data_IF_836451792867
#
_entry.id   IF_836451792867
#
_cell.length_a   1.000
_cell.length_b   1.000
_cell.length_c   1.000
_cell.angle_alpha   90.00
_cell.angle_beta   90.00
_cell.angle_gamma   90.00
#
_symmetry.space_group_name_H-M   'P 1'
#
loop_
_entity.id
_entity.type
_entity.pdbx_description
1 polymer ?
#
# COMPACT_ATOMS: atom_id res chain seq x y z
N UNK A 1 26.15 -2.27 13.60
CA UNK A 1 25.10 -1.23 13.82
C UNK A 1 23.99 -2.57 13.34
N UNK A 2 22.72 -3.11 13.41
CA UNK A 2 22.32 -3.92 13.36
C UNK A 2 20.67 -3.70 13.02
N UNK A 3 20.18 -2.75 12.77
CA UNK A 3 18.91 -2.05 12.47
C UNK A 3 18.35 -1.62 11.06
N UNK A 4 16.78 -1.21 10.60
CA UNK A 4 16.83 -0.84 9.29
C UNK A 4 17.04 0.51 9.19
N UNK A 5 16.84 1.46 8.08
CA UNK A 5 16.92 2.79 7.72
C UNK A 5 16.09 3.54 9.02
N UNK A 6 15.53 3.19 9.54
CA UNK A 6 14.01 3.86 10.67
C UNK A 6 14.72 3.62 12.11
N UNK A 7 15.34 2.83 12.36
CA UNK A 7 15.74 2.38 13.50
C UNK A 7 16.06 4.01 14.70
N UNK A 8 15.66 3.49 15.76
CA UNK A 8 15.66 4.94 16.67
C UNK A 8 14.37 5.65 16.57
N UNK A 9 13.69 5.44 15.48
CA UNK A 9 12.47 6.15 15.08
C UNK A 9 11.18 5.83 15.64
N UNK A 10 10.39 6.34 16.56
CA UNK A 10 9.22 6.29 17.15
C UNK A 10 7.82 6.67 16.68
N UNK A 11 7.37 5.32 15.85
CA UNK A 11 5.91 6.08 15.68
C UNK A 11 4.43 5.66 16.41
N UNK A 12 3.62 6.51 16.91
CA UNK A 12 2.62 6.49 17.42
C UNK A 12 1.16 6.30 16.22
N UNK A 13 0.92 5.25 16.13
CA UNK A 13 0.11 4.80 15.64
C UNK A 13 -1.60 4.45 15.66
N UNK A 14 -2.44 5.67 15.66
CA UNK A 14 -3.51 6.05 15.74
C UNK A 14 -4.44 5.39 14.44
N UNK A 15 -4.04 4.83 13.39
CA UNK A 15 -4.70 4.31 12.69
C UNK A 15 -5.88 2.82 12.70
N UNK A 16 -6.71 3.28 11.71
CA UNK A 16 -7.10 1.24 11.66
C UNK A 16 -7.48 1.32 10.11
N UNK A 17 -8.11 0.15 9.92
CA UNK A 17 -8.52 -0.52 8.46
C UNK A 17 -7.27 -0.49 7.50
N UNK A 18 -6.67 -0.07 6.53
CA UNK A 18 -6.13 -0.22 5.22
C UNK A 18 -4.88 0.67 5.51
N UNK A 19 -5.46 1.86 5.14
CA UNK A 19 -4.48 3.10 4.49
C UNK A 19 -3.62 3.47 5.63
N UNK A 20 -3.83 3.46 6.62
CA UNK A 20 -3.24 3.82 8.09
C UNK A 20 -1.75 2.85 8.33
N UNK A 21 -2.99 1.58 8.77
CA UNK A 21 -2.01 0.36 8.93
C UNK A 21 -1.03 -0.34 7.51
N UNK A 22 -0.85 -0.14 6.62
CA UNK A 22 -0.03 0.30 5.25
C UNK A 22 0.96 0.90 5.88
N UNK A 23 0.98 2.01 5.73
CA UNK A 23 1.95 3.38 6.57
C UNK A 23 2.29 2.78 7.23
N UNK A 24 1.82 2.69 8.57
CA UNK A 24 2.99 2.41 9.84
C UNK A 24 3.45 0.78 9.80
N UNK A 25 3.12 -0.12 9.17
CA UNK A 25 3.89 -1.27 8.72
C UNK A 25 5.03 -1.07 7.72
N UNK A 26 4.81 -0.25 6.28
CA UNK A 26 5.82 0.17 5.80
C UNK A 26 6.92 0.54 6.69
N UNK A 27 6.87 1.63 7.70
CA UNK A 27 7.32 2.12 8.77
C UNK A 27 8.48 1.54 9.60
N UNK A 28 7.34 0.49 10.05
CA UNK A 28 7.78 -0.94 11.31
C UNK A 28 8.58 -1.86 10.09
N UNK A 29 8.17 -2.28 8.92
CA UNK A 29 9.07 -3.09 8.00
C UNK A 29 10.78 -2.31 8.26
N UNK A 30 11.01 -1.61 7.97
CA UNK A 30 12.03 -0.54 8.16
C UNK A 30 12.75 -0.64 9.27
N UNK A 31 12.40 -0.85 10.51
CA UNK A 31 13.04 -0.92 11.81
C UNK A 31 12.53 0.49 12.45
N UNK A 32 11.24 1.14 12.11
CA UNK A 32 10.64 1.77 13.41
C UNK A 32 10.37 1.43 14.61
N UNK A 33 10.22 1.79 15.88
CA UNK A 33 9.26 1.28 16.93
C UNK A 33 7.74 1.93 16.71
N UNK A 34 6.97 1.06 15.80
CA UNK A 34 5.64 1.63 16.01
C UNK A 34 4.80 0.85 16.95
N UNK A 35 4.36 1.77 17.50
CA UNK A 35 2.93 1.18 18.38
C UNK A 35 1.78 1.58 18.41
N UNK A 36 0.95 0.54 17.85
CA UNK A 36 -0.57 0.63 17.27
C UNK A 36 -1.34 1.28 18.45
N UNK A 37 -2.23 2.10 19.22
CA UNK A 37 -2.86 2.60 19.79
C UNK A 37 -4.63 2.24 19.21
N UNK A 38 -5.31 1.18 19.77
CA UNK A 38 -6.34 0.86 19.52
C UNK A 38 -7.57 1.29 20.53
N UNK A 39 -8.81 1.42 19.98
CA UNK A 39 -9.95 1.51 21.50
C UNK A 39 -10.47 0.48 21.77
N UNK A 40 -11.13 0.16 22.96
CA UNK A 40 -11.55 -1.19 23.49
C UNK A 40 -11.89 -2.73 22.59
N UNK A 41 -12.42 -1.99 21.40
CA UNK A 41 -13.33 -2.11 20.13
C UNK A 41 -12.20 -2.92 19.33
N UNK A 42 -10.89 -2.90 19.31
CA UNK A 42 -9.96 -3.08 18.23
C UNK A 42 -10.33 -2.20 17.17
N UNK A 43 -9.10 -2.48 16.32
CA UNK A 43 -9.72 -2.23 14.53
C UNK A 43 -9.91 -3.06 14.37
N UNK A 44 -11.13 -2.38 13.09
CA UNK A 44 -12.19 -3.44 12.34
C UNK A 44 -11.50 -4.64 11.54
N UNK A 45 -10.18 -4.34 11.21
CA UNK A 45 -9.73 -5.27 10.73
C UNK A 45 -9.42 -6.98 10.96
N UNK A 46 -9.58 -6.42 12.51
CA UNK A 46 -9.59 -7.86 13.75
C UNK A 46 -10.40 -8.35 13.20
N UNK A 47 -11.58 -8.19 13.01
CA UNK A 47 -13.32 -9.07 12.80
C UNK A 47 -13.95 -9.11 10.92
N UNK A 48 -12.91 -7.96 10.66
CA UNK A 48 -13.85 -8.51 9.13
C UNK A 48 -12.75 -9.51 8.27
N UNK A 49 -12.59 -10.36 7.91
CA UNK A 49 -12.19 -11.67 7.62
C UNK A 49 -12.55 -12.66 8.25
N UNK A 50 -13.11 -13.59 7.20
CA UNK A 50 -13.77 -15.47 7.87
C UNK A 50 -12.22 -15.79 7.89
N UNK A 51 -11.70 -16.98 8.62
CA UNK A 51 -10.38 -17.45 8.81
C UNK A 51 -9.45 -17.06 9.95
N UNK A 52 -9.66 -16.44 11.09
CA UNK A 52 -8.99 -16.31 11.84
C UNK A 52 -9.00 -18.07 12.73
N UNK A 53 -7.70 -18.03 13.22
CA UNK A 53 -7.69 -19.13 14.23
C UNK A 53 -8.48 -18.83 15.80
N UNK A 54 -7.81 -17.52 16.05
CA UNK A 54 -8.33 -16.73 17.28
C UNK A 54 -9.48 -15.45 16.95
N UNK A 55 -10.63 -15.20 17.59
CA UNK A 55 -11.02 -14.45 17.47
C UNK A 55 -9.89 -13.02 18.05
N UNK A 56 -10.41 -11.93 16.68
CA UNK A 56 -9.63 -10.60 16.31
C UNK A 56 -7.87 -10.99 15.94
N UNK A 57 -7.70 -12.27 15.20
CA UNK A 57 -6.47 -12.17 14.46
C UNK A 57 -7.09 -12.88 12.92
N UNK A 58 -7.58 -11.95 12.34
CA UNK A 58 -7.66 -11.87 11.22
C UNK A 58 -6.33 -12.13 10.05
N UNK A 59 -6.77 -12.62 8.84
CA UNK A 59 -5.60 -12.75 8.23
C UNK A 59 -4.95 -11.32 7.48
N UNK A 60 -6.08 -10.26 7.14
CA UNK A 60 -5.74 -9.42 6.77
C UNK A 60 -5.50 -8.37 8.05
N UNK A 61 -5.13 -8.58 9.23
CA UNK A 61 -4.49 -8.10 10.50
C UNK A 61 -3.05 -8.36 11.00
N UNK A 62 -3.26 -9.69 10.61
CA UNK A 62 -1.70 -10.32 10.75
C UNK A 62 -0.82 -9.82 9.72
N UNK A 63 -1.63 -9.79 8.36
CA UNK A 63 -0.68 -8.68 7.49
C UNK A 63 -0.41 -7.48 7.66
N UNK A 64 -1.17 -6.22 7.70
CA UNK A 64 -0.58 -5.25 7.96
C UNK A 64 -0.27 -4.49 8.92
N UNK A 65 -0.02 -5.01 10.28
CA UNK A 65 -0.35 -5.28 11.24
C UNK A 65 1.01 -5.83 12.26
N UNK A 66 1.95 -6.69 11.14
CA UNK A 66 3.02 -7.47 11.80
C UNK A 66 4.27 -6.06 12.44
N UNK A 67 5.20 -6.38 12.77
CA UNK A 67 6.54 -5.71 13.19
C UNK A 67 5.92 -4.78 14.62
N UNK A 68 4.86 -4.22 14.94
CA UNK A 68 3.55 -3.65 15.70
C UNK A 68 3.99 -4.10 17.24
N UNK A 69 3.86 -2.84 18.43
CA UNK A 69 3.30 -3.37 19.56
C UNK A 69 1.57 -2.59 19.50
N UNK A 70 0.74 -2.88 20.35
CA UNK A 70 -0.54 -2.76 20.48
C UNK A 70 -0.75 -2.40 21.99
N UNK A 71 -0.76 -1.33 22.24
CA UNK A 71 -1.70 -0.77 23.10
C UNK A 71 -3.24 -0.33 23.15
N UNK A 72 -3.61 -0.61 24.04
CA UNK A 72 -5.10 -0.69 24.35
C UNK A 72 -5.87 0.75 24.91
N UNK A 73 -6.31 1.52 24.73
CA UNK A 73 -6.54 2.42 25.48
C UNK A 73 -8.34 3.03 24.92
N UNK A 74 -9.06 3.39 26.11
CA UNK A 74 -10.32 3.89 26.02
C UNK A 74 -10.23 5.61 25.96
N UNK A 75 -9.38 6.75 24.89
CA UNK A 75 -9.19 7.91 24.72
C UNK A 75 -10.26 8.64 24.86
N UNK A 76 -11.74 8.18 25.40
CA UNK A 76 -12.95 8.50 26.23
C UNK A 76 -12.91 9.19 27.89
N UNK A 77 -12.42 8.53 28.20
CA UNK A 77 -11.67 8.72 29.64
C UNK A 77 -10.44 9.44 29.93
N UNK A 78 -10.50 10.07 30.52
CA UNK A 78 -9.33 11.20 30.70
C UNK A 78 -7.92 10.68 30.85
N UNK A 79 -8.15 9.33 31.75
CA UNK A 79 -6.45 8.94 32.12
C UNK A 79 -6.61 7.97 30.92
N UNK A 80 -7.06 7.66 30.01
CA UNK A 80 -6.54 7.23 28.66
C UNK A 80 -5.70 7.89 27.42
N UNK A 81 -6.96 9.17 27.59
CA UNK A 81 -6.55 10.50 26.66
C UNK A 81 -5.22 11.07 26.92
N UNK A 82 -4.87 10.86 28.56
CA UNK A 82 -3.44 11.36 29.15
C UNK A 82 -2.77 10.49 28.45
N UNK A 83 -2.56 9.19 28.37
CA UNK A 83 -1.90 8.41 28.64
C UNK A 83 -0.97 8.39 26.73
N UNK A 84 -2.73 8.46 25.95
CA UNK A 84 -1.87 8.63 24.58
C UNK A 84 -1.28 10.14 24.51
N UNK A 85 -1.73 11.08 24.66
CA UNK A 85 -0.77 12.59 24.87
C UNK A 85 0.56 12.11 25.17
N UNK A 86 0.88 11.82 26.39
CA UNK A 86 2.26 11.67 26.70
C UNK A 86 2.60 10.12 25.61
N UNK A 87 2.51 9.41 25.30
CA UNK A 87 2.97 8.55 24.47
C UNK A 87 3.48 9.50 23.23
N UNK A 88 2.54 10.22 22.58
CA UNK A 88 3.29 11.17 21.10
C UNK A 88 3.98 12.33 21.87
N UNK A 89 4.39 12.97 22.69
CA UNK A 89 5.22 13.70 23.31
C UNK A 89 6.59 12.87 23.44
N UNK A 90 6.82 11.60 23.36
CA UNK A 90 8.10 10.89 23.46
C UNK A 90 8.54 10.38 21.42
N UNK A 91 7.51 10.60 20.92
CA UNK A 91 7.45 10.03 19.73
C UNK A 91 8.16 11.38 18.30
N UNK A 92 8.63 10.61 17.66
CA UNK A 92 9.17 10.99 16.66
C UNK A 92 8.35 11.74 15.37
N UNK A 93 6.81 10.61 15.05
CA UNK A 93 5.83 10.69 14.33
C UNK A 93 4.58 10.09 14.85
N UNK A 94 3.42 10.64 14.30
CA UNK A 94 2.22 10.30 15.02
C UNK A 94 1.66 10.44 13.74
N UNK A 95 1.06 9.60 13.80
CA UNK A 95 -0.23 9.02 12.09
C UNK A 95 -1.43 8.65 12.57
N UNK A 96 -2.27 9.62 12.24
CA UNK A 96 -3.80 9.12 12.39
C UNK A 96 -4.68 9.17 10.86
N UNK A 97 -5.58 8.26 10.71
CA UNK A 97 -6.69 8.13 9.77
C UNK A 97 -7.67 8.76 10.32
N UNK A 98 -8.05 9.03 11.47
CA UNK A 98 -9.15 10.02 12.40
C UNK A 98 -9.63 11.08 11.69
N UNK A 99 -10.83 11.86 11.37
CA UNK A 99 -11.24 12.83 10.69
C UNK A 99 -10.58 13.75 12.16
N UNK A 100 -10.11 14.93 11.02
CA UNK A 100 -9.34 15.60 11.83
C UNK A 100 -10.16 16.30 12.98
N UNK A 101 -11.56 17.22 12.76
CA UNK A 101 -12.37 17.91 14.13
C UNK A 101 -12.30 16.53 15.07
N UNK A 102 -11.87 15.58 14.76
CA UNK A 102 -12.36 14.20 15.95
C UNK A 102 -11.06 14.75 16.46
N UNK A 103 -9.97 14.89 16.26
CA UNK A 103 -8.95 14.73 16.69
C UNK A 103 -8.94 15.69 17.24
N UNK A 104 -8.93 17.36 16.60
CA UNK A 104 -9.41 18.53 17.47
C UNK A 104 -10.26 18.68 18.48
N UNK A 105 -11.00 18.12 18.36
CA UNK A 105 -12.04 17.95 19.70
C UNK A 105 -11.17 17.62 21.03
N UNK A 106 -10.54 16.48 20.83
CA UNK A 106 -9.83 15.65 21.82
C UNK A 106 -8.56 16.37 22.26
N UNK A 107 -8.29 17.80 21.55
CA UNK A 107 -6.80 18.02 22.12
C UNK A 107 -5.73 17.43 21.48
N UNK A 108 -5.81 16.87 20.35
CA UNK A 108 -5.07 15.76 19.36
C UNK A 108 -4.85 16.82 17.95
N UNK A 109 -4.99 17.99 18.11
CA UNK A 109 -4.51 18.48 16.84
C UNK A 109 -2.98 19.07 16.58
N UNK A 110 -2.33 19.28 15.64
CA UNK A 110 -1.12 19.54 15.44
C UNK A 110 -0.40 20.57 16.62
N UNK A 111 -1.06 21.67 16.88
CA UNK A 111 -0.81 22.89 17.69
C UNK A 111 -1.33 22.43 18.40
N UNK A 112 -1.74 21.51 18.80
CA UNK A 112 -1.86 21.36 20.70
C UNK A 112 -0.41 20.40 20.79
N UNK A 113 -0.81 19.18 20.02
CA UNK A 113 0.95 18.72 20.55
C UNK A 113 2.01 18.89 20.21
N UNK A 114 2.11 19.98 19.32
CA UNK A 114 3.83 20.72 18.66
C UNK A 114 3.98 21.43 20.03
N UNK A 115 2.85 21.81 20.75
CA UNK A 115 3.49 22.84 22.06
C UNK A 115 4.85 22.00 23.43
N UNK A 116 4.19 21.19 23.28
CA UNK A 116 5.05 19.56 24.19
C UNK A 116 6.44 18.84 23.35
N UNK A 117 5.77 18.43 22.28
CA UNK A 117 7.17 17.90 20.83
C UNK A 117 6.93 19.15 20.35
N UNK A 118 7.92 19.89 19.82
CA UNK A 118 8.11 21.17 18.98
C UNK A 118 8.60 19.76 17.67
N UNK A 119 9.18 18.90 17.59
CA UNK A 119 10.00 17.85 16.43
C UNK A 119 9.23 16.90 15.87
N UNK A 120 7.89 16.72 16.48
CA UNK A 120 6.68 16.13 15.87
C UNK A 120 6.68 16.16 14.52
N UNK A 121 6.84 14.78 14.09
CA UNK A 121 6.10 14.89 12.76
C UNK A 121 4.57 14.58 12.60
N UNK A 122 3.53 15.06 11.94
CA UNK A 122 2.27 15.08 12.47
C UNK A 122 1.59 14.55 11.19
N UNK A 123 1.11 13.27 10.85
CA UNK A 123 0.64 12.94 9.51
C UNK A 123 -0.47 12.59 9.93
N UNK A 124 -1.35 13.41 8.53
CA UNK A 124 -3.05 13.00 8.67
C UNK A 124 -3.42 12.12 7.65
N UNK A 125 -3.67 11.29 7.47
CA UNK A 125 -4.34 10.57 6.39
C UNK A 125 -5.84 10.88 5.99
N UNK A 126 -6.56 11.44 4.95
CA UNK A 126 -8.00 11.51 4.78
C UNK A 126 -8.52 11.40 3.73
N UNK A 127 -9.32 11.27 3.46
CA UNK A 127 -10.15 11.28 2.39
C UNK A 127 -10.19 12.12 1.57
N UNK A 128 -10.43 13.70 2.10
CA UNK A 128 -10.14 14.69 0.88
C UNK A 128 -9.70 15.85 1.61
N UNK A 129 -8.78 16.60 0.87
CA UNK A 129 -8.25 17.57 0.94
C UNK A 129 -8.53 18.90 1.38
N UNK A 130 -7.81 19.72 2.66
CA UNK A 130 -8.36 20.41 3.29
C UNK A 130 -9.10 21.80 2.48
N UNK A 131 -9.93 22.15 2.73
CA UNK A 131 -10.39 23.74 1.76
C UNK A 131 -10.97 23.46 0.49
N UNK A 132 -10.95 22.05 0.48
CA UNK A 132 -11.97 21.17 -0.93
C UNK A 132 -13.83 21.45 -0.19
N UNK A 133 -14.72 21.13 -0.94
CA UNK A 133 -15.77 21.15 -0.82
C UNK A 133 -16.43 19.65 -0.05
N UNK A 134 -15.43 18.95 -0.62
CA UNK A 134 -15.51 17.29 0.58
C UNK A 134 -14.90 17.01 1.40
N UNK A 135 -13.61 17.89 2.28
CA UNK A 135 -13.11 17.97 3.47
C UNK A 135 -13.85 16.95 4.71
N UNK A 136 -14.61 17.52 4.86
CA UNK A 136 -15.93 16.73 5.85
C UNK A 136 -16.28 15.63 5.35
N UNK A 137 -16.23 14.81 4.44
CA UNK A 137 -16.99 13.36 3.84
C UNK A 137 -16.08 12.29 4.01
N UNK A 138 -16.88 11.40 4.82
CA UNK A 138 -16.43 10.12 5.19
C UNK A 138 -16.19 9.50 3.46
N UNK A 139 -14.71 8.47 3.34
CA UNK A 139 -13.84 7.97 2.89
C UNK A 139 -13.56 6.94 2.72
N UNK A 140 -13.89 5.91 2.26
CA UNK A 140 -13.20 4.36 1.98
C UNK A 140 -12.51 4.30 0.57
N UNK A 141 -12.05 3.08 0.29
CA UNK A 141 -11.30 3.02 -0.72
C UNK A 141 -11.95 2.85 -2.46
N UNK A 142 -13.84 2.45 -2.25
CA UNK A 142 -14.58 2.42 -3.24
C UNK A 142 -14.84 3.70 -3.64
N UNK A 143 -15.02 4.57 -3.09
CA UNK A 143 -15.29 5.66 -2.96
C UNK A 143 -14.51 6.69 -3.63
N UNK A 144 -12.78 6.83 -3.29
CA UNK A 144 -11.92 7.08 -3.90
C UNK A 144 -11.91 6.56 -5.43
N UNK A 145 -12.05 5.46 -5.34
CA UNK A 145 -12.05 4.62 -6.65
C UNK A 145 -12.82 5.30 -7.62
N UNK A 146 -13.94 5.72 -7.22
CA UNK A 146 -15.14 6.31 -7.79
C UNK A 146 -14.69 7.76 -8.45
N UNK A 147 -14.22 8.64 -7.36
CA UNK A 147 -14.35 10.00 -7.44
C UNK A 147 -13.00 10.25 -8.17
N UNK A 148 -11.64 9.52 -8.23
CA UNK A 148 -10.65 9.33 -8.97
C UNK A 148 -10.44 9.24 -10.60
N UNK A 149 -11.66 8.33 -10.82
CA UNK A 149 -11.50 8.14 -12.41
C UNK A 149 -10.91 6.66 -12.40
N UNK A 150 -10.47 6.05 -11.52
CA UNK A 150 -9.81 4.68 -11.53
C UNK A 150 -11.31 3.47 -11.97
N UNK A 151 -11.97 3.83 -11.35
CA UNK A 151 -13.45 2.83 -11.80
C UNK A 151 -13.92 3.30 -13.55
N UNK A 152 -13.74 4.65 -13.67
CA UNK A 152 -13.65 4.96 -15.12
C UNK A 152 -12.89 4.59 -15.51
N UNK A 153 -11.82 4.35 -15.39
CA UNK A 153 -10.49 3.51 -16.73
C UNK A 153 -11.24 2.09 -16.65
N UNK A 154 -11.27 1.29 -15.81
CA UNK A 154 -12.05 0.27 -15.97
C UNK A 154 -13.19 -0.05 -16.91
N UNK A 155 -13.89 1.00 -16.78
CA UNK A 155 -15.16 1.20 -17.71
C UNK A 155 -14.78 1.22 -19.35
N UNK A 156 -14.08 2.35 -19.10
CA UNK A 156 -13.91 2.27 -20.65
C UNK A 156 -13.08 0.91 -21.13
N UNK A 157 -12.50 0.66 -20.54
CA UNK A 157 -11.74 -0.82 -21.17
C UNK A 157 -12.59 -1.97 -21.09
N UNK A 158 -13.60 -1.79 -20.02
CA UNK A 158 -14.45 -3.62 -20.62
C UNK A 158 -15.37 -3.07 -20.69
N UNK A 159 -16.02 -1.90 -20.66
CA UNK A 159 -17.12 -2.22 -21.08
C UNK A 159 -18.57 -1.81 -20.00
N UNK A 160 -18.16 -1.99 -18.44
CA UNK A 160 -18.90 -2.25 -17.56
C UNK A 160 -18.04 -1.31 -16.31
N UNK A 161 -18.54 -0.22 -15.42
CA UNK A 161 -18.04 0.15 -14.04
C UNK A 161 -17.96 -0.78 -13.17
N UNK A 162 -16.42 -0.92 -12.78
CA UNK A 162 -16.30 -1.90 -11.81
C UNK A 162 -15.15 -1.14 -11.13
N UNK A 163 -14.37 -1.50 -9.75
CA UNK A 163 -13.93 -1.43 -9.19
C UNK A 163 -12.05 -2.55 -9.24
N UNK A 164 -11.44 -1.51 -9.36
CA UNK A 164 -9.93 -2.87 -9.07
C UNK A 164 -10.37 -3.46 -8.03
N UNK A 165 -10.31 -5.12 -8.00
CA UNK A 165 -10.45 -6.37 -6.93
C UNK A 165 -9.95 -6.26 -5.51
N UNK A 166 -9.24 -5.25 -5.13
CA UNK A 166 -8.19 -4.48 -4.20
C UNK A 166 -8.07 -3.33 -3.80
N UNK A 167 -8.37 -2.98 -2.69
CA UNK A 167 -8.61 -1.69 -1.71
C UNK A 167 -7.01 -0.91 -2.42
N UNK A 168 -6.74 -0.55 -3.58
CA UNK A 168 -5.42 -0.11 -4.57
C UNK A 168 -5.75 1.68 -3.86
N UNK A 169 -6.68 2.37 -3.62
CA UNK A 169 -6.32 3.32 -3.23
C UNK A 169 -5.92 3.51 -1.85
N UNK A 170 -6.46 2.74 -0.86
CA UNK A 170 -5.89 2.53 0.71
C UNK A 170 -4.10 2.05 0.66
N UNK A 171 -3.74 1.14 -0.34
CA UNK A 171 -2.69 0.90 -0.37
C UNK A 171 -1.60 2.13 -1.05
N UNK A 172 -2.33 2.52 -2.14
CA UNK A 172 -1.50 3.45 -2.94
C UNK A 172 -0.93 4.82 -1.96
N UNK A 173 -1.92 5.42 -1.45
CA UNK A 173 -2.04 6.52 -0.14
C UNK A 173 -1.29 6.23 0.93
N UNK A 174 -1.43 4.81 1.72
CA UNK A 174 -0.63 4.36 2.74
C UNK A 174 0.83 4.10 2.41
N UNK A 175 1.36 3.83 1.23
CA UNK A 175 2.95 3.68 0.62
C UNK A 175 3.10 5.29 0.50
N UNK A 176 2.45 6.03 -0.01
CA UNK A 176 3.08 7.43 -0.04
C UNK A 176 3.00 8.30 1.44
N UNK A 177 2.20 8.01 1.81
CA UNK A 177 2.02 8.76 3.34
C UNK A 177 3.31 7.96 4.03
N UNK A 178 3.59 6.41 4.07
CA UNK A 178 5.02 6.42 4.78
C UNK A 178 5.86 7.24 3.90
N UNK A 179 6.32 7.65 2.40
CA UNK A 179 6.85 8.37 1.34
C UNK A 179 7.23 9.50 2.30
N UNK A 180 6.17 10.49 2.34
CA UNK A 180 6.33 12.13 2.56
C UNK A 180 6.67 11.70 4.24
N UNK A 181 6.02 10.91 5.17
CA UNK A 181 6.74 10.98 6.67
C UNK A 181 8.64 11.01 6.90
N UNK A 182 8.65 9.90 5.72
CA UNK A 182 10.10 10.11 5.14
C UNK A 182 10.75 11.33 5.06
N UNK A 183 10.79 11.93 3.69
CA UNK A 183 10.80 13.26 3.33
C UNK A 183 10.85 14.32 4.60
N UNK A 184 9.78 14.27 5.53
CA UNK A 184 9.68 15.37 6.76
C UNK A 184 10.98 14.67 8.00
N UNK A 185 10.99 13.68 8.24
CA UNK A 185 12.23 13.01 8.87
C UNK A 185 13.40 14.00 8.25
N UNK A 186 14.03 13.22 7.39
CA UNK A 186 14.98 13.91 6.28
C UNK A 186 14.91 15.69 6.47
N UNK A 187 14.18 16.02 6.45
CA UNK A 187 14.21 17.27 6.69
C UNK A 187 13.88 18.00 8.15
N UNK A 188 13.35 17.25 8.56
CA UNK A 188 13.44 17.37 10.51
C UNK A 188 15.40 17.25 11.20
N UNK A 189 15.65 16.57 10.33
CA UNK A 189 17.33 16.13 10.35
C UNK A 189 18.06 17.63 10.58
N UNK A 190 17.46 18.12 8.86
CA UNK A 190 18.18 19.46 8.71
C UNK A 190 17.62 20.36 9.43
N UNK A 191 16.22 20.88 10.34
CA UNK A 191 15.78 21.77 10.50
C UNK A 191 15.94 21.97 11.93
N UNK A 192 15.83 20.61 12.90
CA UNK A 192 15.51 20.43 13.91
C UNK A 192 13.83 20.45 14.52
N UNK A 193 13.46 20.65 13.48
CA UNK A 193 12.07 21.18 13.59
C UNK A 193 10.67 20.34 13.01
N UNK A 194 9.86 19.82 13.75
CA UNK A 194 8.54 18.67 13.22
C UNK A 194 7.98 19.57 12.12
N UNK A 195 6.62 19.13 11.63
CA UNK A 195 5.96 19.73 10.82
C UNK A 195 4.62 18.51 10.86
N UNK A 196 3.40 19.60 10.50
CA UNK A 196 2.21 19.01 9.99
C UNK A 196 2.23 18.46 8.73
N UNK A 197 1.44 17.54 8.27
CA UNK A 197 1.76 16.67 6.90
C UNK A 197 0.00 15.77 6.65
N UNK A 198 -0.44 16.74 5.55
CA UNK A 198 -1.65 16.16 5.16
C UNK A 198 -1.89 15.56 3.54
N UNK A 199 -2.26 13.74 4.23
CA UNK A 199 -1.93 13.09 2.76
C UNK A 199 -3.30 12.54 2.26
N UNK A 200 -4.04 13.45 1.83
CA UNK A 200 -5.18 13.37 0.95
C UNK A 200 -5.40 12.13 0.02
N UNK A 201 -6.63 11.02 0.10
CA UNK A 201 -6.36 10.17 -0.71
C UNK A 201 -6.99 10.72 -2.05
N UNK A 202 -8.21 11.46 -1.95
CA UNK A 202 -8.57 12.16 -3.15
C UNK A 202 -7.66 12.39 -4.28
N UNK A 203 -6.46 13.45 -3.84
CA UNK A 203 -6.13 14.28 -4.49
C UNK A 203 -4.71 13.22 -4.31
N UNK A 204 -4.39 12.20 -3.75
CA UNK A 204 -3.11 11.58 -4.80
C UNK A 204 -3.28 10.63 -5.45
N UNK A 205 -4.84 9.92 -5.53
CA UNK A 205 -5.25 9.06 -6.45
C UNK A 205 -5.76 9.36 -7.85
N UNK A 206 -6.66 11.16 -8.13
CA UNK A 206 -6.40 12.17 -9.15
C UNK A 206 -5.27 12.10 -9.39
N UNK A 207 -4.33 12.93 -9.13
CA UNK A 207 -3.20 12.95 -9.17
C UNK A 207 -2.71 11.61 -10.23
N UNK A 208 -2.58 9.96 -9.51
CA UNK A 208 -2.55 8.83 -9.80
C UNK A 208 -2.75 8.72 -11.53
N UNK A 209 -4.06 8.76 -11.26
CA UNK A 209 -4.75 8.56 -12.48
C UNK A 209 -4.73 9.65 -13.59
N UNK A 210 -4.24 10.93 -13.50
CA UNK A 210 -4.19 11.78 -14.69
C UNK A 210 -2.90 12.13 -14.78
N UNK A 211 -2.06 11.79 -13.88
CA UNK A 211 -0.66 11.22 -14.87
C UNK A 211 -0.52 10.77 -16.25
N UNK A 212 -1.25 9.45 -16.44
CA UNK A 212 -1.25 9.17 -17.43
C UNK A 212 -2.94 8.98 -18.20
N UNK A 213 -4.00 9.64 -17.79
CA UNK A 213 -5.27 9.62 -18.43
C UNK A 213 -5.46 11.15 -19.44
N UNK A 214 -4.82 12.13 -18.52
CA UNK A 214 -4.86 13.63 -18.22
C UNK A 214 -4.69 13.82 -20.16
N UNK A 215 -3.66 13.11 -20.59
CA UNK A 215 -3.29 13.24 -22.33
C UNK A 215 -3.49 14.49 -23.13
N UNK A 216 -4.30 14.48 -24.36
CA UNK A 216 -4.46 15.46 -24.73
C UNK A 216 -5.49 16.85 -23.81
N UNK A 217 -5.69 16.74 -23.12
CA UNK A 217 -6.04 17.63 -22.02
C UNK A 217 -4.57 18.45 -21.73
N UNK A 218 -4.02 17.67 -21.49
CA UNK A 218 -2.51 18.39 -20.62
C UNK A 218 -2.15 19.62 -21.65
N UNK A 219 -2.71 20.15 -22.79
CA UNK A 219 -2.59 21.33 -23.37
C UNK A 219 -4.23 22.40 -22.88
N UNK A 220 -4.33 23.93 -23.04
CA UNK A 220 -4.85 24.50 -22.53
C UNK A 220 -4.46 25.48 -24.26
N UNK A 221 -5.77 25.37 -24.79
CA UNK A 221 -6.84 24.79 -24.79
C UNK A 221 -6.51 23.00 -25.37
N UNK A 222 -7.26 22.24 -24.99
CA UNK A 222 -6.97 20.73 -25.57
C UNK A 222 -7.10 20.82 -26.64
N UNK A 223 -6.06 19.58 -26.98
CA UNK A 223 -5.92 19.20 -28.80
C UNK A 223 -6.83 17.63 -28.84
N UNK A 224 -7.38 16.97 -28.16
CA UNK A 224 -7.70 16.05 -28.31
C UNK A 224 -8.69 15.34 -26.70
N UNK A 225 -8.86 14.24 -26.37
CA UNK A 225 -9.63 13.48 -25.13
C UNK A 225 -8.60 13.25 -24.53
N UNK A 226 -9.20 13.19 -23.27
CA UNK A 226 -8.64 12.30 -22.04
C UNK A 226 -8.39 11.00 -22.27
N UNK A 227 -7.67 10.49 -21.90
CA UNK A 227 -7.61 8.99 -21.56
C UNK A 227 -6.27 8.46 -22.73
N UNK A 228 -5.56 7.18 -22.18
CA UNK A 228 -4.04 6.38 -23.26
C UNK A 228 -5.25 5.25 -23.79
N UNK A 229 -5.31 6.07 -25.00
CA UNK A 229 -6.05 4.99 -26.16
C UNK A 229 -5.43 3.46 -26.15
N UNK A 230 -4.48 2.98 -25.78
CA UNK A 230 -3.48 1.57 -25.57
C UNK A 230 -3.78 0.76 -24.47
N UNK A 231 -4.26 1.77 -22.88
CA UNK A 231 -4.14 1.28 -22.15
C UNK A 231 -5.67 1.11 -21.94
N UNK A 232 -6.70 2.09 -22.19
CA UNK A 232 -8.06 1.70 -22.59
C UNK A 232 -8.65 0.87 -23.30
N UNK A 233 -7.87 0.17 -24.31
CA UNK A 233 -8.16 -1.18 -25.13
C UNK A 233 -8.63 -2.17 -24.36
N UNK A 234 -10.04 -2.34 -24.69
CA UNK A 234 -10.91 -4.51 -24.43
C UNK A 234 -9.37 -5.07 -24.83
N UNK A 235 -8.50 -4.48 -25.44
CA UNK A 235 -7.42 -5.91 -25.97
C UNK A 235 -6.41 -5.78 -25.21
N UNK A 236 -6.08 -4.51 -24.67
CA UNK A 236 -4.98 -4.64 -23.38
C UNK A 236 -5.41 -5.44 -22.46
N UNK A 237 -4.93 -6.73 -22.68
CA UNK A 237 -4.90 -7.77 -21.47
C UNK A 237 -3.81 -8.54 -21.99
N UNK A 238 -3.84 -10.20 -20.74
CA UNK A 238 -2.85 -11.49 -20.78
C UNK A 238 -4.06 -11.67 -22.15
N UNK A 239 -3.11 -12.51 -23.12
CA UNK A 239 -3.32 -13.07 -24.73
C UNK A 239 -3.29 -14.42 -23.95
N UNK A 240 -4.30 -15.23 -24.92
CA UNK A 240 -3.92 -16.58 -24.78
C UNK A 240 -3.32 -17.44 -25.24
N UNK A 241 -2.80 -18.69 -25.07
CA UNK A 241 -2.04 -19.74 -25.87
C UNK A 241 -2.62 -20.84 -25.92
N UNK A 242 -2.20 -21.75 -26.24
CA UNK A 242 -3.02 -23.30 -26.35
C UNK A 242 -3.68 -23.53 -25.10
N UNK A 243 -2.83 -23.62 -24.33
CA UNK A 243 -3.35 -23.72 -22.81
C UNK A 243 -2.94 -22.84 -21.51
N UNK A 244 -2.79 -21.78 -22.04
CA UNK A 244 -3.41 -20.78 -21.10
C UNK A 244 -3.51 -19.62 -21.58
N UNK A 245 -2.63 -18.64 -20.64
CA UNK A 245 -2.36 -17.16 -21.00
C UNK A 245 -0.83 -16.59 -20.80
N UNK A 246 -0.34 -15.77 -21.39
CA UNK A 246 0.66 -15.31 -21.34
C UNK A 246 0.31 -13.94 -21.21
N UNK A 247 1.99 -12.75 -21.02
CA UNK A 247 1.44 -11.36 -21.07
C UNK A 247 2.73 -11.24 -22.10
N UNK A 248 3.01 -10.40 -23.13
CA UNK A 248 4.21 -10.49 -24.01
C UNK A 248 4.39 -9.17 -24.30
N UNK A 249 5.72 -8.39 -24.08
CA UNK A 249 5.47 -6.88 -24.28
C UNK A 249 6.83 -6.31 -25.00
N UNK A 250 6.41 -6.71 -26.47
CA UNK A 250 7.18 -6.44 -27.60
C UNK A 250 7.71 -4.79 -27.85
N UNK A 251 8.40 -4.06 -27.10
CA UNK A 251 8.35 -2.51 -26.77
C UNK A 251 9.10 -1.61 -28.12
N UNK A 252 10.28 -2.21 -28.11
CA UNK A 252 11.15 -1.86 -28.85
C UNK A 252 11.03 -2.22 -30.56
N UNK A 253 11.86 -1.76 -31.17
CA UNK A 253 12.11 -2.41 -32.98
C UNK A 253 12.44 -3.52 -32.94
N UNK A 254 13.08 -3.68 -32.35
CA UNK A 254 14.31 -5.60 -32.37
C UNK A 254 13.21 -6.63 -31.37
N UNK A 255 12.54 -5.97 -30.40
CA UNK A 255 11.65 -6.89 -29.39
C UNK A 255 10.61 -7.32 -30.61
N UNK A 256 10.37 -5.81 -31.13
CA UNK A 256 8.87 -6.45 -32.32
C UNK A 256 8.97 -7.21 -33.37
N UNK A 257 10.20 -7.09 -34.51
CA UNK A 257 10.71 -7.64 -35.12
C UNK A 257 11.03 -9.14 -35.06
N UNK A 258 11.69 -9.46 -33.53
CA UNK A 258 11.25 -10.63 -33.03
C UNK A 258 10.67 -11.53 -32.65
N UNK A 259 9.13 -10.82 -32.17
CA UNK A 259 8.34 -11.37 -31.52
C UNK A 259 7.88 -11.78 -32.76
N UNK A 260 7.70 -11.39 -34.62
CA UNK A 260 6.99 -11.27 -35.47
C UNK A 260 7.70 -12.60 -36.24
N UNK A 261 9.36 -12.43 -36.17
CA UNK A 261 9.58 -13.82 -36.25
C UNK A 261 9.48 -15.00 -36.09
N UNK A 262 8.99 -14.60 -34.39
CA UNK A 262 8.80 -15.85 -33.83
C UNK A 262 7.39 -16.43 -34.04
N UNK A 263 6.13 -15.39 -34.28
CA UNK A 263 5.08 -16.00 -34.70
C UNK A 263 4.74 -16.37 -35.94
N UNK A 264 6.28 -16.34 -36.83
CA UNK A 264 6.15 -16.63 -38.23
C UNK A 264 5.28 -15.64 -39.32
N UNK A 265 5.41 -14.44 -38.93
CA UNK A 265 4.78 -13.42 -39.51
C UNK A 265 5.90 -12.16 -40.40
N UNK A 266 7.10 -12.46 -40.87
CA UNK A 266 8.07 -11.46 -40.53
C UNK A 266 7.50 -10.26 -41.73
N UNK A 267 6.44 -10.62 -42.56
CA UNK A 267 6.32 -9.42 -43.28
C UNK A 267 5.65 -8.42 -42.69
N UNK A 268 5.64 -8.87 -41.31
CA UNK A 268 4.68 -7.60 -40.70
C UNK A 268 5.92 -6.21 -40.20
N UNK A 269 7.03 -6.91 -40.36
CA UNK A 269 8.62 -5.73 -40.02
C UNK A 269 8.62 -4.35 -40.94
N UNK A 270 8.27 -4.94 -42.43
CA UNK A 270 7.74 -3.98 -42.87
C UNK A 270 6.08 -3.30 -43.37
N UNK A 271 5.29 -3.88 -42.68
CA UNK A 271 3.93 -3.26 -42.34
C UNK A 271 4.04 -1.56 -42.24
N UNK A 272 3.72 -0.79 -42.73
CA UNK A 272 3.51 0.88 -42.54
C UNK A 272 2.89 1.22 -40.92
N UNK A 273 1.73 0.07 -40.70
CA UNK A 273 1.20 -0.03 -39.38
C UNK A 273 2.01 -0.52 -38.26
N UNK A 274 3.36 -0.91 -37.91
CA UNK A 274 4.12 -2.23 -37.41
C UNK A 274 5.24 -1.74 -37.48
N UNK A 275 6.25 -1.51 -38.22
CA UNK A 275 7.82 -0.94 -39.00
C UNK A 275 8.06 -0.16 -37.95
N UNK A 276 7.49 0.55 -37.15
CA UNK A 276 7.81 1.77 -36.05
C UNK A 276 7.27 1.71 -34.59
N UNK A 277 7.72 2.21 -33.29
CA UNK A 277 7.50 2.04 -32.35
C UNK A 277 5.80 3.02 -32.27
N UNK A 278 5.96 3.74 -33.14
CA UNK A 278 4.92 5.01 -33.09
C UNK A 278 4.07 4.82 -33.77
N UNK A 279 4.19 4.06 -34.97
CA UNK A 279 3.18 3.44 -35.81
C UNK A 279 2.25 2.59 -35.15
N UNK A 280 3.17 1.65 -34.40
CA UNK A 280 2.59 0.47 -33.51
C UNK A 280 1.63 1.07 -32.48
N UNK A 281 1.80 1.94 -31.65
CA UNK A 281 0.96 2.91 -30.84
C UNK A 281 -0.24 3.20 -31.34
N UNK A 282 -0.14 4.27 -33.08
CA UNK A 282 -0.79 4.65 -33.40
C UNK A 282 -2.20 3.21 -33.84
N UNK A 283 -1.52 2.65 -34.03
CA UNK A 283 -2.23 0.97 -34.43
C UNK A 283 -2.38 0.12 -33.47
N UNK A 284 -2.39 0.62 -32.35
CA UNK A 284 -2.26 -0.37 -31.02
C UNK A 284 -3.64 -1.70 -31.45
N UNK A 285 -4.78 -1.12 -31.87
CA UNK A 285 -5.55 -2.57 -31.66
C UNK A 285 -5.42 -3.23 -32.67
N UNK A 286 -4.69 -3.09 -34.25
CA UNK A 286 -4.49 -4.17 -34.61
C UNK A 286 -3.38 -4.96 -34.50
N UNK A 287 -2.25 -4.35 -33.82
CA UNK A 287 -0.72 -4.63 -33.22
C UNK A 287 -1.62 -5.94 -31.96
N UNK A 288 -2.49 -5.45 -31.45
CA UNK A 288 -2.83 -6.47 -30.35
C UNK A 288 -3.68 -7.71 -31.22
N UNK A 289 -4.36 -7.84 -32.14
CA UNK A 289 -5.22 -8.33 -32.58
C UNK A 289 -3.75 -9.55 -33.27
N UNK A 290 -3.01 -9.01 -33.89
CA UNK A 290 -1.66 -10.27 -34.63
C UNK A 290 -0.98 -10.33 -33.40
N UNK A 291 -0.88 -9.87 -32.13
CA UNK A 291 -0.69 -10.75 -31.14
C UNK A 291 -1.26 -11.69 -30.05
N UNK A 292 -2.26 -11.82 -30.29
CA UNK A 292 -3.68 -12.93 -29.94
C UNK A 292 -3.22 -13.74 -31.11
N UNK A 293 -3.45 -13.61 -32.51
CA UNK A 293 -3.60 -15.02 -33.48
C UNK A 293 -2.65 -15.25 -33.56
N UNK A 294 -1.16 -15.04 -33.16
CA UNK A 294 0.11 -15.74 -33.49
C UNK A 294 0.44 -16.53 -31.98
N UNK A 295 0.11 -16.02 -30.95
CA UNK A 295 0.03 -16.76 -29.49
C UNK A 295 -0.68 -18.15 -29.50
N UNK A 296 -2.28 -17.89 -30.20
CA UNK A 296 -2.85 -19.60 -30.12
C UNK A 296 -1.95 -20.85 -30.18
N UNK A 297 -0.85 -20.32 -31.30
CA UNK A 297 -0.03 -21.76 -31.83
C UNK A 297 0.37 -22.95 -31.04
N UNK A 298 0.93 -22.21 -29.83
CA UNK A 298 1.91 -22.67 -29.15
C UNK A 298 1.68 -22.50 -27.52
N UNK A 299 2.10 -23.89 -26.59
CA UNK A 299 1.82 -23.92 -25.17
C UNK A 299 2.63 -22.50 -24.96
N UNK A 300 1.92 -21.92 -23.39
CA UNK A 300 2.38 -21.13 -22.41
C UNK A 300 4.54 -21.22 -22.73
N UNK A 301 4.55 -22.59 -22.36
CA UNK A 301 6.30 -23.35 -22.02
C UNK A 301 7.22 -22.89 -22.76
N UNK A 302 6.42 -23.08 -24.13
CA UNK A 302 6.87 -23.21 -25.21
C UNK A 302 7.26 -21.46 -26.01
N UNK A 303 6.38 -21.00 -25.73
CA UNK A 303 6.38 -19.50 -25.97
C UNK A 303 7.17 -18.65 -25.22
N UNK A 304 7.36 -19.01 -23.87
CA UNK A 304 8.43 -18.36 -22.90
C UNK A 304 9.82 -18.80 -23.25
N UNK A 305 9.82 -19.80 -23.40
CA UNK A 305 11.20 -20.60 -24.53
C UNK A 305 11.41 -19.60 -25.42
N UNK A 306 10.83 -19.52 -26.28
CA UNK A 306 11.13 -18.80 -27.57
C UNK A 306 11.58 -17.57 -27.29
N UNK A 307 10.82 -17.14 -26.56
CA UNK A 307 11.15 -15.41 -26.23
C UNK A 307 11.85 -15.13 -25.20
N UNK A 308 12.57 -16.11 -24.36
CA UNK A 308 13.30 -15.67 -23.54
C UNK A 308 14.82 -16.07 -24.74
N UNK A 309 14.82 -16.89 -25.25
CA UNK A 309 15.80 -17.37 -26.53
C UNK A 309 16.20 -15.69 -27.57
N UNK A 310 14.74 -14.90 -27.58
CA UNK A 310 14.75 -13.68 -28.77
C UNK A 310 14.45 -12.64 -28.17
N UNK A 311 15.09 -12.62 -26.75
CA UNK A 311 15.31 -11.08 -25.96
C UNK A 311 14.16 -10.54 -25.95
N UNK A 312 12.91 -11.09 -26.06
CA UNK A 312 11.26 -10.44 -25.98
C UNK A 312 10.72 -10.83 -24.39
N UNK A 313 10.42 -9.55 -24.03
CA UNK A 313 9.65 -9.74 -22.46
C UNK A 313 8.67 -10.57 -22.47
N UNK A 314 8.36 -11.48 -22.35
CA UNK A 314 7.72 -12.55 -21.97
C UNK A 314 7.25 -13.18 -20.73
N UNK A 315 5.73 -13.10 -20.18
CA UNK A 315 5.65 -13.84 -18.50
C UNK A 315 4.33 -14.22 -18.70
N UNK A 316 3.99 -15.58 -17.95
CA UNK A 316 2.90 -16.24 -17.52
C UNK A 316 2.20 -15.49 -16.70
N UNK A 317 1.05 -15.70 -16.91
CA UNK A 317 -0.13 -15.62 -16.13
C UNK A 317 -0.25 -16.26 -14.97
N UNK A 318 -0.23 -15.67 -13.72
CA UNK A 318 0.00 -16.11 -12.30
C UNK A 318 -1.56 -16.05 -11.96
N UNK A 319 -2.00 -16.92 -11.27
CA UNK A 319 -3.36 -16.46 -10.44
C UNK A 319 -2.89 -16.40 -8.89
N UNK A 320 -3.46 -16.26 -8.05
CA UNK A 320 -2.87 -15.44 -6.79
C UNK A 320 -2.01 -16.60 -6.09
N UNK A 321 -2.96 -18.27 -5.85
CA UNK A 321 -2.43 -19.06 -6.21
C UNK A 321 -1.13 -19.72 -6.31
N UNK A 322 -0.79 -19.36 -7.74
CA UNK A 322 0.64 -19.60 -8.37
C UNK A 322 1.83 -18.44 -7.82
N UNK A 323 1.19 -17.45 -7.37
CA UNK A 323 2.19 -16.92 -7.05
C UNK A 323 2.68 -16.71 -5.38
N UNK A 324 1.68 -17.46 -4.37
CA UNK A 324 2.25 -18.43 -3.24
C UNK A 324 3.34 -19.25 -3.95
N UNK A 325 3.62 -20.20 -4.61
CA UNK A 325 4.41 -20.59 -5.12
C UNK A 325 5.28 -20.54 -6.51
N UNK A 326 5.32 -19.12 -6.35
CA UNK A 326 5.98 -19.29 -7.93
C UNK A 326 7.82 -19.54 -7.39
N UNK A 327 8.37 -19.67 -8.20
CA UNK A 327 10.14 -20.33 -8.28
C UNK A 327 10.68 -18.81 -7.59
N UNK A 328 10.78 -17.91 -8.29
CA UNK A 328 11.20 -16.58 -8.22
C UNK A 328 11.53 -16.47 -6.99
N UNK A 329 9.86 -16.34 -6.08
CA UNK A 329 9.94 -15.94 -5.15
C UNK A 329 10.30 -16.26 -3.89
N UNK A 330 10.37 -17.69 -4.71
CA UNK A 330 10.88 -18.95 -3.66
C UNK A 330 11.91 -18.92 -3.40
N UNK A 331 12.93 -18.65 -4.26
CA UNK A 331 14.53 -18.49 -4.10
C UNK A 331 15.04 -17.20 -3.54
N UNK A 332 14.18 -16.30 -3.57
CA UNK A 332 14.26 -15.00 -3.22
C UNK A 332 13.98 -14.85 -1.37
N UNK A 333 13.33 -16.31 -1.23
CA UNK A 333 13.06 -16.07 0.25
C UNK A 333 11.57 -15.06 0.21
N UNK A 334 10.91 -14.71 -0.62
CA UNK A 334 9.85 -13.49 -0.38
C UNK A 334 8.59 -14.18 0.66
N UNK A 335 8.50 -15.77 0.93
CA UNK A 335 7.55 -15.91 1.65
C UNK A 335 8.66 -17.01 2.85
N UNK A 336 8.15 -16.28 3.83
CA UNK A 336 8.84 -17.04 5.20
C UNK A 336 7.48 -17.66 5.91
N UNK A 337 7.77 -18.52 6.96
CA UNK A 337 6.64 -18.99 8.13
C UNK A 337 7.29 -18.06 9.56
N UNK A 338 6.46 -17.88 10.54
CA UNK A 338 6.56 -17.59 11.32
C UNK A 338 5.50 -18.52 12.21
N UNK A 339 6.03 -18.75 13.65
CA UNK A 339 5.34 -19.20 14.73
C UNK A 339 4.97 -17.88 15.37
N UNK A 340 3.69 -17.97 15.13
CA UNK A 340 3.18 -16.41 16.07
C UNK A 340 2.35 -17.24 17.22
N UNK A 341 2.52 -16.09 18.26
CA UNK A 341 2.52 -16.32 19.85
C UNK A 341 0.69 -17.11 20.18
N UNK A 342 -0.23 -16.76 19.19
CA UNK A 342 -1.41 -17.09 20.16
C UNK A 342 -1.67 -17.95 18.14
N UNK A 343 -1.41 -17.27 17.24
CA UNK A 343 -1.89 -18.32 16.00
C UNK A 343 -1.44 -19.71 15.23
N UNK A 344 0.10 -20.01 16.22
CA UNK A 344 1.00 -21.09 15.87
C UNK A 344 1.55 -20.68 14.40
N UNK A 345 2.06 -21.30 13.20
CA UNK A 345 2.56 -21.17 12.43
C UNK A 345 2.18 -20.45 11.36
N UNK A 346 2.43 -19.43 10.67
CA UNK A 346 1.46 -18.77 9.98
C UNK A 346 2.74 -18.29 8.57
N UNK A 347 2.03 -18.16 7.17
CA UNK A 347 2.92 -18.15 6.34
C UNK A 347 3.06 -16.33 6.16
N UNK A 348 4.30 -15.61 6.11
CA UNK A 348 4.63 -14.04 6.00
C UNK A 348 5.27 -13.65 4.57
N UNK A 349 5.30 -12.68 4.11
CA UNK A 349 6.09 -11.95 3.29
C UNK A 349 6.78 -11.14 4.36
N UNK A 350 8.47 -10.82 3.66
CA UNK A 350 9.52 -10.32 3.92
C UNK A 350 9.40 -8.94 3.69
N UNK A 351 10.03 -7.67 3.79
CA UNK A 351 10.03 -7.01 2.85
C UNK A 351 10.18 -6.80 1.94
N UNK A 352 9.81 -6.00 0.48
CA UNK A 352 10.65 -6.28 -0.88
C UNK A 352 11.56 -5.88 -0.62
N UNK A 353 11.56 -4.50 -0.18
CA UNK A 353 12.83 -3.79 -0.67
C UNK A 353 14.26 -4.02 0.22
N UNK A 354 15.23 -3.88 -0.47
CA UNK A 354 16.40 -3.93 0.50
C UNK A 354 17.21 -3.23 0.36
N UNK A 355 18.33 -2.98 1.46
CA UNK A 355 19.49 -1.59 1.85
C UNK A 355 20.79 -2.54 1.82
N UNK A 356 21.42 -2.38 0.96
CA UNK A 356 23.52 -2.50 1.64
C UNK A 356 23.71 -2.04 2.60
N UNK A 357 23.67 -1.18 3.08
CA UNK A 357 23.99 -0.45 4.15
C UNK A 357 22.79 -0.90 5.30
N UNK A 358 22.43 -1.74 5.38
CA UNK A 358 21.41 -2.14 6.23
C UNK A 358 21.95 -3.85 7.20
N UNK A 359 21.77 -3.95 8.29
CA UNK A 359 21.74 -4.72 9.57
C UNK A 359 20.63 -5.97 8.88
N UNK A 360 20.27 -7.29 9.53
CA UNK A 360 19.25 -7.50 9.35
C UNK A 360 17.93 -7.10 10.32
N UNK A 361 17.19 -6.48 9.81
CA UNK A 361 15.81 -5.92 10.84
C UNK A 361 15.12 -7.48 11.12
N UNK A 362 14.89 -6.62 12.35
CA UNK A 362 14.09 -8.09 14.00
C UNK A 362 12.79 -7.51 13.17
N UNK A 363 12.37 -8.96 12.75
CA UNK A 363 10.88 -9.14 12.66
C UNK A 363 9.96 -9.30 13.48
N UNK A 364 8.75 -9.05 14.44
CA UNK A 364 7.96 -9.61 14.91
C UNK A 364 6.87 -9.64 14.91
N UNK A 365 5.94 -10.58 15.04
CA UNK A 365 3.95 -10.69 15.07
C UNK A 365 3.54 -9.92 14.67
N UNK A 366 2.40 -9.80 14.46
CA UNK A 366 1.63 -8.39 14.60
C UNK A 366 0.63 -9.24 15.82
N UNK A 367 0.48 -7.72 16.68
CA UNK A 367 0.31 -7.86 17.98
C UNK A 367 -1.41 -8.20 18.09
N UNK A 368 -1.53 -8.89 19.15
CA UNK A 368 -3.15 -9.30 20.53
C UNK A 368 -3.35 -8.05 20.50
N UNK A 369 -4.52 -7.44 20.43
CA UNK A 369 -4.96 -6.06 21.40
C UNK A 369 -4.51 -5.54 22.49
N UNK A 370 -3.89 -4.87 22.69
CA UNK A 370 -3.05 -4.14 23.75
C UNK A 370 -2.07 -5.42 24.88
N UNK A 371 -1.72 -6.18 23.63
CA UNK A 371 -0.25 -7.23 23.98
C UNK A 371 0.88 -6.38 25.03
N UNK A 372 0.82 -5.36 24.47
CA UNK A 372 2.21 -4.69 24.90
C UNK A 372 1.47 -3.53 25.85
N UNK A 373 -0.13 -3.21 26.29
CA UNK A 373 -0.18 -2.40 26.98
C UNK A 373 0.60 -2.05 28.80
N UNK A 374 1.03 -3.02 29.37
CA UNK A 374 1.26 -2.90 30.44
C UNK A 374 2.70 -2.85 30.51
N UNK A 375 3.61 -2.90 29.62
CA UNK A 375 4.83 -2.85 29.17
C UNK A 375 4.93 -1.43 28.84
N UNK A 376 4.39 -0.89 27.82
CA UNK A 376 4.47 0.58 27.29
C UNK A 376 3.98 1.72 28.29
N UNK A 377 3.10 1.24 29.22
CA UNK A 377 2.56 1.95 30.81
C UNK A 377 3.82 2.54 31.65
N UNK A 378 4.45 0.97 31.41
CA UNK A 378 5.72 1.04 32.26
C UNK A 378 6.89 2.17 31.88
N UNK A 379 7.34 1.54 30.33
CA UNK A 379 8.12 2.64 29.53
C UNK A 379 8.19 4.21 30.20
N UNK A 380 6.62 4.62 30.10
CA UNK A 380 5.78 5.65 29.98
C UNK A 380 6.31 6.10 31.88
N UNK A 381 6.97 5.77 32.22
CA UNK A 381 7.03 5.78 33.93
C UNK A 381 5.80 6.02 34.25
N UNK A 382 4.68 5.22 34.91
CA UNK A 382 4.04 5.03 35.52
C UNK A 382 4.01 3.80 36.50
N UNK A 383 3.75 4.01 37.12
CA UNK A 383 3.83 3.43 38.57
C UNK A 383 2.66 1.98 38.63
N UNK A 384 3.48 0.67 39.20
CA UNK A 384 2.11 -0.36 39.15
C UNK A 384 0.85 -0.40 40.06
N UNK A 385 0.85 0.28 40.73
CA UNK A 385 -0.52 1.03 40.78
C UNK A 385 -0.99 2.05 40.64
N UNK A 386 -0.66 2.51 39.95
CA UNK A 386 -1.29 3.67 38.37
C UNK A 386 -1.96 2.37 37.19
N UNK A 387 -0.92 2.22 37.15
CA UNK A 387 -1.23 0.69 36.16
C UNK A 387 -2.19 0.01 36.18
N UNK A 388 -2.47 -0.52 37.42
CA UNK A 388 -3.81 -1.22 38.21
C UNK A 388 -4.96 -0.58 38.10
N UNK A 389 -4.60 0.64 38.06
CA UNK A 389 -6.08 1.72 38.62
C UNK A 389 -6.67 1.62 36.30
N UNK A 390 -5.89 2.18 35.80
CA UNK A 390 -6.15 2.01 34.81
C UNK A 390 -6.98 1.24 33.85
N UNK A 391 -6.63 0.20 34.70
CA UNK A 391 -7.08 -1.15 34.08
C UNK A 391 -8.41 -1.80 34.57
N UNK A 392 -8.26 -1.37 36.04
CA UNK A 392 -9.73 -1.35 36.82
C UNK A 392 -10.93 -0.41 36.48
N UNK A 393 -10.31 0.57 36.19
CA UNK A 393 -11.34 1.76 35.70
C UNK A 393 -11.44 1.18 33.57
N UNK A 394 -10.65 0.27 33.46
CA UNK A 394 -11.07 0.62 31.93
C UNK A 394 -10.29 1.26 30.73
N UNK A 395 -9.56 2.07 31.38
CA UNK A 395 -9.07 3.29 30.96
C UNK A 395 -8.11 2.75 29.88
N UNK A 396 -6.96 2.01 30.30
CA UNK A 396 -6.11 0.87 30.03
C UNK A 396 -6.71 -0.30 29.97
N UNK A 397 -6.67 -1.28 28.49
CA UNK A 397 -6.65 -3.06 28.54
C UNK A 397 -5.59 -3.62 28.16
N UNK A 398 -5.60 -4.71 29.30
CA UNK A 398 -4.49 -5.87 28.67
C UNK A 398 -5.48 -6.46 27.74
N UNK A 399 -4.93 -6.82 26.52
CA UNK A 399 -5.42 -8.22 25.97
C UNK A 399 -5.47 -9.25 26.25
N UNK A 400 -6.91 -10.14 26.36
CA UNK A 400 -6.44 -11.62 27.07
C UNK A 400 -5.89 -12.47 25.80
#
# INVERSE_FOLDING_TARGET
MSGGPLEGIRVIDQTTVVVGPICSRTLADYGADVIKVEAPSGDLLRTMAKGSRNPGMSGKFLNFNRNKRSICLDIKKKAGLDVLKKLISTADVFVSNVRPQGLARAGLAYEDLAKDNPKLIYCSIVGFGKGGRYYNRPAYDPIIQSVSGVAATLHRATGEPRFVPMVMTDHTTGLIAAQVIGFALYRREKTGVGEAIEVPMFENMASFVTSEHMGACTFDPPVGPTGDGRLLSPYYRPLATKDGFITVGPNTNDQAFAFFDAIGRPELKTDPRFDNAANRTSNAEAYFIVRKEGLLKKTTEEWLKIFEEKDVPAQRYNTIEDVLDDPHLNEVNFFGSEEHPSEGKIKRTRPANTFSGGGRISQSHAPRLGENTLSILGELGYSEAEIKEMVETGSANQGN
#
